data_IF_390831941801
#
_entry.id   IF_390831941801
#
_cell.length_a   1.000
_cell.length_b   1.000
_cell.length_c   1.000
_cell.angle_alpha   90.00
_cell.angle_beta   90.00
_cell.angle_gamma   90.00
#
_symmetry.space_group_name_H-M   'P 1'
#
loop_
_entity.id
_entity.type
_entity.pdbx_description
1 polymer ?
#
# COMPACT_ATOMS: atom_id res chain seq x y z
N UNK A 1 3.71 -23.21 19.05
CA UNK A 1 4.31 -22.61 17.26
C UNK A 1 3.24 -20.98 17.84
N UNK A 2 4.15 -20.20 17.69
CA UNK A 2 3.60 -19.17 18.35
C UNK A 2 2.00 -18.25 17.15
N UNK A 3 1.26 -17.70 17.76
CA UNK A 3 0.29 -16.90 17.24
C UNK A 3 0.60 -15.89 16.18
N UNK A 4 1.88 -15.02 16.19
CA UNK A 4 2.61 -14.60 15.39
C UNK A 4 2.65 -14.75 14.32
N UNK A 5 2.56 -16.05 13.61
CA UNK A 5 2.47 -16.88 12.13
C UNK A 5 1.00 -16.53 11.84
N UNK A 6 0.20 -17.07 12.98
CA UNK A 6 -1.02 -16.84 12.18
C UNK A 6 -1.75 -15.47 11.89
N UNK A 7 -1.16 -14.15 12.85
CA UNK A 7 -1.39 -13.08 12.31
C UNK A 7 -0.46 -12.94 11.50
N UNK A 8 0.88 -13.42 10.82
CA UNK A 8 1.17 -12.87 9.69
C UNK A 8 1.04 -13.53 8.47
N UNK A 9 -0.14 -14.64 8.40
CA UNK A 9 -0.95 -14.94 7.35
C UNK A 9 -2.07 -14.60 7.30
N UNK A 10 -2.34 -13.16 7.89
CA UNK A 10 -3.21 -12.88 7.83
C UNK A 10 -3.43 -11.44 6.34
N UNK A 11 -4.04 -11.85 5.55
CA UNK A 11 -4.43 -10.49 4.11
C UNK A 11 -4.46 -9.75 4.64
N UNK A 12 -5.17 -9.03 6.03
CA UNK A 12 -5.17 -7.48 6.62
C UNK A 12 -3.90 -7.03 7.03
N UNK A 13 -3.10 -7.94 7.38
CA UNK A 13 -1.53 -7.38 7.99
C UNK A 13 -0.30 -7.46 6.74
N UNK A 14 -0.76 -8.05 5.76
CA UNK A 14 0.50 -7.74 4.47
C UNK A 14 0.25 -6.64 3.63
N UNK A 15 -1.21 -6.58 3.61
CA UNK A 15 -1.64 -5.11 2.96
C UNK A 15 -1.58 -4.33 3.98
N UNK A 16 -1.31 -4.05 5.15
CA UNK A 16 -1.25 -2.69 6.03
C UNK A 16 0.36 -2.63 6.20
N UNK A 17 1.33 -3.56 6.12
CA UNK A 17 2.63 -3.95 6.13
C UNK A 17 2.92 -3.18 4.58
N UNK A 18 2.32 -3.43 3.45
CA UNK A 18 2.62 -3.16 2.33
C UNK A 18 2.42 -1.56 2.05
N UNK A 19 1.41 -1.11 2.51
CA UNK A 19 0.86 0.38 2.53
C UNK A 19 2.18 1.03 3.20
N UNK A 20 2.45 0.68 4.27
CA UNK A 20 3.49 1.18 5.73
C UNK A 20 4.68 1.42 4.99
N UNK A 21 4.60 0.22 4.13
CA UNK A 21 6.43 0.60 3.51
C UNK A 21 6.08 0.84 2.31
N UNK A 22 4.82 1.35 1.42
CA UNK A 22 4.99 2.26 0.54
C UNK A 22 5.26 3.85 0.84
N UNK A 23 4.42 3.79 2.03
CA UNK A 23 4.84 5.23 2.53
C UNK A 23 6.09 5.44 2.86
N UNK A 24 6.58 4.73 3.80
CA UNK A 24 7.97 5.13 3.99
C UNK A 24 9.18 5.48 2.86
N UNK A 25 8.81 4.59 1.93
CA UNK A 25 9.66 4.69 0.43
C UNK A 25 9.30 6.27 -0.25
N UNK A 26 7.85 6.57 -0.42
CA UNK A 26 7.54 8.07 -0.89
C UNK A 26 8.02 8.95 0.28
N UNK A 27 8.12 8.76 1.33
CA UNK A 27 8.72 10.18 2.42
C UNK A 27 10.36 9.91 2.15
N UNK A 28 10.88 9.11 1.94
CA UNK A 28 12.21 8.75 1.82
C UNK A 28 12.68 9.29 0.49
N UNK A 29 11.72 9.08 -0.69
CA UNK A 29 12.11 9.47 -1.48
C UNK A 29 11.56 10.91 -2.10
N UNK A 30 10.72 11.47 -1.49
CA UNK A 30 10.32 12.74 -1.00
C UNK A 30 11.15 13.66 -0.90
N UNK A 31 11.81 13.10 0.15
CA UNK A 31 13.02 14.04 1.38
C UNK A 31 14.57 13.93 0.70
N UNK A 32 14.90 12.73 -0.01
CA UNK A 32 15.86 12.35 -1.00
C UNK A 32 16.05 13.05 -2.51
N UNK A 33 15.30 12.31 -3.35
CA UNK A 33 15.28 12.44 -4.54
C UNK A 33 14.47 13.86 -5.38
N UNK A 34 13.25 14.64 -4.46
CA UNK A 34 12.68 15.03 -4.93
C UNK A 34 12.75 16.73 -5.00
N UNK A 35 12.80 17.43 -5.79
CA UNK A 35 12.75 19.10 -5.43
C UNK A 35 12.16 19.85 -5.21
N UNK A 36 10.80 19.12 -5.34
CA UNK A 36 9.31 19.63 -4.03
C UNK A 36 8.93 18.44 -3.82
N UNK A 37 8.82 18.95 -2.11
CA UNK A 37 8.02 17.52 -1.41
C UNK A 37 6.39 17.07 -2.21
N UNK A 38 6.35 15.84 -2.11
CA UNK A 38 5.23 15.09 -2.67
C UNK A 38 4.26 16.01 -1.39
N UNK A 39 2.93 16.09 -2.39
CA UNK A 39 1.77 16.79 -1.79
C UNK A 39 0.93 15.52 -0.77
N UNK A 40 0.27 15.97 0.15
CA UNK A 40 -0.72 15.14 0.57
C UNK A 40 -1.63 14.24 -0.22
N UNK A 41 -2.28 14.88 -1.13
CA UNK A 41 -3.05 13.52 -2.09
C UNK A 41 -2.52 12.31 -2.08
N UNK A 42 -0.48 12.85 -3.36
CA UNK A 42 -0.36 11.61 -3.71
C UNK A 42 0.32 10.64 -2.74
N UNK A 43 0.80 11.50 -1.36
CA UNK A 43 0.80 10.09 -0.14
C UNK A 43 -0.25 9.73 0.83
N UNK A 44 -1.59 10.11 0.50
CA UNK A 44 -2.90 9.30 0.68
C UNK A 44 -2.85 8.05 0.01
N UNK A 45 -2.87 8.11 -1.49
CA UNK A 45 -3.00 6.96 -2.30
C UNK A 45 -3.20 5.29 -1.80
N UNK A 46 -1.81 5.13 -1.52
CA UNK A 46 -1.29 3.67 -0.71
C UNK A 46 -2.24 3.56 0.44
N UNK A 47 -2.34 4.51 1.38
CA UNK A 47 -3.28 3.57 2.68
C UNK A 47 -5.18 4.00 2.26
N UNK A 48 -5.38 4.76 1.18
CA UNK A 48 -6.64 4.54 0.68
C UNK A 48 -6.69 3.15 -0.17
N UNK A 49 -6.22 3.03 -1.23
CA UNK A 49 -5.82 1.69 -1.53
C UNK A 49 -6.05 0.63 -0.75
N UNK A 50 -5.61 0.53 0.60
CA UNK A 50 -5.33 -0.43 1.74
C UNK A 50 -6.93 0.21 2.27
N UNK A 51 -7.79 0.67 2.68
CA UNK A 51 -8.67 1.03 3.29
C UNK A 51 -9.65 0.13 2.55
N UNK A 52 -9.77 0.67 0.64
CA UNK A 52 -10.62 0.09 0.10
C UNK A 52 -10.63 -1.53 -0.14
N UNK A 53 -9.29 -1.79 0.29
CA UNK A 53 -9.05 -3.11 -0.10
C UNK A 53 -9.98 -4.02 1.58
N UNK A 54 -9.44 -3.39 2.89
CA UNK A 54 -10.41 -4.18 3.86
C UNK A 54 -11.50 -4.04 3.70
N UNK A 55 -12.32 -2.95 3.21
CA UNK A 55 -13.65 -2.62 2.81
C UNK A 55 -14.51 -3.67 1.90
N UNK A 56 -13.60 -3.67 1.41
CA UNK A 56 -14.11 -4.60 0.15
C UNK A 56 -14.01 -6.46 0.30
N UNK A 57 -12.76 -6.52 1.02
CA UNK A 57 -12.63 -8.20 1.88
C UNK A 57 -13.92 -8.10 2.83
N UNK A 58 -14.17 -7.26 4.20
CA UNK A 58 -15.09 -6.95 5.07
C UNK A 58 -16.77 -7.88 4.24
N UNK A 59 -16.57 -7.11 3.22
CA UNK A 59 -18.16 -7.31 1.84
C UNK A 59 -18.17 -8.37 0.79
N UNK A 60 -16.90 -8.93 0.83
CA UNK A 60 -16.96 -10.16 -0.68
C UNK A 60 -15.74 -11.11 0.12
N UNK A 61 -15.94 -11.65 1.12
CA UNK A 61 -14.81 -12.43 2.04
C UNK A 61 -14.40 -13.95 1.14
N UNK A 62 -15.39 -14.17 -0.13
CA UNK A 62 -14.71 -15.11 -0.93
C UNK A 62 -14.63 -14.76 -2.63
N UNK A 63 -14.19 -13.49 -2.71
CA UNK A 63 -14.07 -12.72 -4.11
C UNK A 63 -12.84 -13.05 -4.33
N UNK A 64 -12.56 -13.84 -5.71
CA UNK A 64 -11.17 -14.33 -6.45
C UNK A 64 -10.22 -12.95 -6.39
N UNK A 65 -10.93 -11.97 -6.47
CA UNK A 65 -10.36 -10.37 -6.75
C UNK A 65 -9.83 -9.59 -5.13
N UNK A 66 -9.85 -10.69 -4.10
CA UNK A 66 -9.57 -10.09 -2.54
C UNK A 66 -7.84 -10.83 -2.61
N UNK A 67 -7.64 -11.65 -3.49
CA UNK A 67 -6.22 -11.74 -3.57
C UNK A 67 -5.15 -11.02 -3.06
N UNK A 68 -4.82 -11.10 -1.69
CA UNK A 68 -3.96 -9.67 -1.21
C UNK A 68 -2.60 -9.45 -2.13
N UNK A 69 -2.13 -10.11 -3.12
CA UNK A 69 -0.87 -10.16 -4.22
C UNK A 69 -1.63 -8.92 -4.81
N UNK A 70 -2.64 -8.78 -5.61
CA UNK A 70 -3.15 -8.12 -6.35
C UNK A 70 -2.95 -6.40 -5.64
N UNK A 71 -3.18 -6.25 -4.68
CA UNK A 71 -3.46 -5.11 -3.70
C UNK A 71 -2.03 -4.72 -3.39
N UNK A 72 -1.18 -5.57 -3.18
CA UNK A 72 0.13 -5.19 -3.08
C UNK A 72 0.75 -4.58 -3.85
N UNK A 73 0.24 -5.39 -5.16
CA UNK A 73 0.80 -4.96 -6.95
C UNK A 73 0.56 -3.72 -6.80
N UNK A 74 -0.69 -3.40 -6.72
CA UNK A 74 -1.22 -2.23 -6.77
C UNK A 74 -0.87 -1.30 -5.83
N UNK A 75 -0.44 -1.57 -4.78
CA UNK A 75 -0.10 -0.12 -3.42
C UNK A 75 1.44 0.24 -4.61
N UNK A 76 2.44 -0.77 -4.43
CA UNK A 76 3.40 -1.17 -5.20
C UNK A 76 3.64 -0.34 -6.69
N UNK A 77 2.64 -0.69 -7.60
CA UNK A 77 2.65 0.18 -9.31
C UNK A 77 2.27 1.84 -8.92
N UNK A 78 0.80 1.72 -8.21
CA UNK A 78 0.84 3.69 -7.06
C UNK A 78 1.84 4.44 -7.09
N UNK A 79 2.48 3.35 -5.96
CA UNK A 79 3.37 4.19 -5.48
C UNK A 79 4.85 4.55 -6.55
N UNK A 80 4.90 3.52 -7.70
CA UNK A 80 6.15 3.70 -8.31
C UNK A 80 5.68 4.92 -9.34
N UNK A 81 4.47 5.02 -9.53
CA UNK A 81 3.56 5.42 -10.51
C UNK A 81 3.76 7.22 -10.10
N UNK A 82 3.27 7.32 -8.73
CA UNK A 82 3.39 8.43 -8.22
C UNK A 82 5.05 9.59 -7.90
N UNK A 83 5.83 8.81 -7.94
CA UNK A 83 7.44 9.17 -7.72
C UNK A 83 7.85 9.40 -9.48
N UNK A 84 7.62 8.35 -10.45
CA UNK A 84 7.62 8.83 -11.69
C UNK A 84 6.88 9.94 -12.29
N UNK A 85 6.07 10.37 -12.12
CA UNK A 85 5.24 11.66 -12.00
C UNK A 85 5.90 13.01 -11.26
N UNK A 86 6.43 13.00 -10.18
CA UNK A 86 6.60 13.77 -9.75
C UNK A 86 8.56 14.14 -9.94
N UNK A 87 9.13 13.26 -10.47
CA UNK A 87 10.26 13.15 -11.18
C UNK A 87 10.39 13.54 -12.08
N UNK A 88 9.47 13.53 -13.37
CA UNK A 88 9.66 13.89 -14.42
C UNK A 88 8.31 15.25 -14.90
#
# INVERSE_FOLDING_TARGET
MSKFRELLKSPHIHIALAAGFSIIIMAFVSKRLLPKPIGYLPLAIPPFIATLFVSLLSKYKDAKFCKTWYWVVAILGATALIIVLHIF
#
